data_IF_225072723115
#
_entry.id   IF_225072723115
#
_cell.length_a   1.000
_cell.length_b   1.000
_cell.length_c   1.000
_cell.angle_alpha   90.00
_cell.angle_beta   90.00
_cell.angle_gamma   90.00
#
_symmetry.space_group_name_H-M   'P 1'
#
loop_
_entity.id
_entity.type
_entity.pdbx_description
1 polymer ?
#
# COMPACT_ATOMS: atom_id res chain seq x y z
N UNK A 1 7.87 -10.46 3.67
CA UNK A 1 7.71 -9.51 4.07
C UNK A 1 8.31 -9.14 5.49
N UNK A 2 8.24 -7.87 5.54
CA UNK A 2 9.48 -7.54 6.81
C UNK A 2 8.77 -6.85 7.30
N UNK A 3 7.55 -5.77 7.22
CA UNK A 3 6.72 -5.11 7.88
C UNK A 3 5.58 -6.17 8.63
N UNK A 4 5.19 -5.89 9.70
CA UNK A 4 3.85 -6.26 10.33
C UNK A 4 2.79 -5.30 10.06
N UNK A 5 1.77 -6.09 9.66
CA UNK A 5 0.56 -5.36 9.13
C UNK A 5 -0.89 -5.65 9.25
N UNK A 6 -2.00 -4.81 9.46
CA UNK A 6 -3.03 -5.27 8.98
C UNK A 6 -3.90 -4.38 8.28
N UNK A 7 -5.39 -4.64 8.00
CA UNK A 7 -6.06 -3.53 7.01
C UNK A 7 -5.23 -2.58 6.01
N UNK A 8 -4.36 -3.28 5.22
CA UNK A 8 -3.46 -2.98 4.53
C UNK A 8 -4.26 -3.82 3.12
N UNK A 9 -3.73 -3.26 1.51
CA UNK A 9 -4.40 -3.16 0.42
C UNK A 9 -3.87 -3.70 -0.20
N UNK A 10 -3.41 -4.85 -1.20
CA UNK A 10 -2.69 -5.94 -1.54
C UNK A 10 -3.25 -5.62 -3.14
N UNK A 11 -2.24 -5.69 -4.20
CA UNK A 11 -2.86 -5.39 -5.63
C UNK A 11 -1.94 -5.66 -6.72
N UNK A 12 -2.16 -6.56 -7.70
CA UNK A 12 -1.62 -7.21 -8.54
C UNK A 12 -0.92 -6.25 -9.50
N UNK A 13 0.56 -6.04 -10.14
CA UNK A 13 0.90 -5.10 -10.89
C UNK A 13 1.06 -5.75 -12.23
N UNK A 14 0.69 -5.33 -13.22
CA UNK A 14 1.11 -6.10 -14.81
C UNK A 14 2.36 -6.86 -14.73
N UNK A 15 3.36 -7.11 -14.11
CA UNK A 15 4.45 -7.16 -14.26
C UNK A 15 4.52 -8.50 -13.38
N UNK A 16 3.11 -9.15 -12.69
CA UNK A 16 2.91 -9.99 -11.84
C UNK A 16 3.14 -9.69 -10.23
N UNK A 17 4.02 -8.67 -9.77
CA UNK A 17 4.44 -8.78 -8.66
C UNK A 17 3.06 -8.18 -7.88
N UNK A 18 2.89 -8.47 -6.91
CA UNK A 18 1.91 -7.88 -5.61
C UNK A 18 2.88 -6.14 -4.90
N UNK A 19 1.93 -5.42 -5.24
CA UNK A 19 2.24 -4.41 -4.08
C UNK A 19 1.30 -4.83 -2.40
N UNK A 20 1.95 -4.51 -1.38
CA UNK A 20 1.16 -4.44 -0.41
C UNK A 20 1.24 -2.88 -0.29
N UNK A 21 0.27 -2.37 -0.01
CA UNK A 21 0.48 -0.95 1.03
C UNK A 21 -0.59 -0.45 2.18
N UNK A 22 0.26 0.53 2.48
CA UNK A 22 -0.27 1.38 4.00
C UNK A 22 -0.43 -0.17 4.71
N UNK A 23 -1.81 0.26 5.34
CA UNK A 23 -2.49 -0.70 7.15
C UNK A 23 -1.69 -0.49 8.15
N UNK A 24 -2.03 -0.82 9.19
CA UNK A 24 -1.89 -0.64 10.24
C UNK A 24 -0.49 -1.55 11.37
N UNK A 25 0.19 -1.18 11.97
CA UNK A 25 0.63 -2.16 12.92
C UNK A 25 0.64 -1.53 14.43
N UNK A 26 1.35 -2.19 15.48
CA UNK A 26 1.76 -2.37 16.49
C UNK A 26 2.64 -0.90 16.85
N UNK A 27 3.71 -0.68 15.88
CA UNK A 27 3.70 1.02 15.93
C UNK A 27 2.92 2.37 15.50
N UNK A 28 1.97 2.16 14.50
CA UNK A 28 1.09 3.18 13.99
C UNK A 28 0.45 2.72 12.76
N UNK A 29 0.10 3.47 11.99
CA UNK A 29 -0.56 3.95 10.58
C UNK A 29 0.85 3.60 9.50
N UNK A 30 0.62 2.63 8.64
CA UNK A 30 1.73 3.05 7.94
C UNK A 30 1.76 3.57 6.68
N UNK A 31 2.57 4.40 6.21
CA UNK A 31 2.56 5.07 4.66
C UNK A 31 3.51 4.09 3.65
N UNK A 32 4.36 2.89 4.36
CA UNK A 32 5.15 1.92 3.47
C UNK A 32 4.22 0.88 2.82
N UNK A 33 4.98 0.73 1.78
CA UNK A 33 4.70 -0.06 0.55
C UNK A 33 5.77 -1.02 0.61
N UNK A 34 5.53 -2.53 0.35
CA UNK A 34 6.39 -3.67 0.03
C UNK A 34 5.98 -4.32 -1.27
N UNK A 35 6.67 -4.45 -2.06
CA UNK A 35 6.38 -5.66 -3.51
C UNK A 35 6.97 -6.92 -3.25
N UNK A 36 6.18 -8.20 -3.34
CA UNK A 36 6.33 -9.27 -3.41
C UNK A 36 6.40 -9.96 -4.75
N UNK A 37 7.52 -10.20 -5.31
CA UNK A 37 7.75 -11.22 -6.48
C UNK A 37 7.14 -12.53 -6.45
N UNK A 38 5.83 -12.46 -6.90
CA UNK A 38 5.24 -13.89 -7.32
C UNK A 38 6.46 -15.03 -8.12
N UNK A 39 7.64 -14.66 -8.45
CA UNK A 39 8.61 -15.36 -9.56
C UNK A 39 9.56 -16.21 -7.93
N UNK A 40 9.96 -15.26 -7.49
CA UNK A 40 10.94 -15.38 -6.43
C UNK A 40 10.97 -16.09 -5.34
N UNK A 41 9.30 -15.36 -5.15
CA UNK A 41 8.98 -15.52 -3.77
C UNK A 41 9.37 -14.89 -2.32
N UNK A 42 10.52 -13.33 -3.06
CA UNK A 42 11.17 -12.34 -2.20
C UNK A 42 10.41 -10.98 -2.12
N UNK A 43 10.73 -10.59 -1.04
CA UNK A 43 10.26 -8.92 -0.73
C UNK A 43 11.26 -8.22 -0.65
N UNK A 44 10.34 -6.89 -1.21
CA UNK A 44 11.37 -5.78 -2.06
C UNK A 44 11.01 -4.55 -1.07
N UNK A 45 11.59 -3.21 -0.08
CA UNK A 45 10.99 -2.36 0.56
C UNK A 45 10.45 -1.33 -0.83
N UNK A 46 9.15 -1.06 -1.36
CA UNK A 46 8.68 0.20 -2.18
C UNK A 46 9.13 1.35 -2.11
N UNK A 47 8.59 2.24 -2.63
CA UNK A 47 8.03 3.43 -2.14
C UNK A 47 7.14 3.56 -1.30
N UNK A 48 7.18 4.77 -0.45
CA UNK A 48 6.66 5.06 0.47
C UNK A 48 5.26 6.51 0.02
N UNK A 49 4.00 5.93 0.72
CA UNK A 49 2.62 6.81 0.18
C UNK A 49 3.22 8.32 1.04
N UNK A 50 2.71 9.46 0.47
CA UNK A 50 2.63 10.55 1.23
C UNK A 50 1.84 10.82 2.52
N UNK A 51 0.63 9.76 3.05
CA UNK A 51 -0.01 9.76 3.94
C UNK A 51 -0.05 8.63 4.28
N UNK A 52 -0.15 8.75 5.48
CA UNK A 52 0.03 6.77 5.95
C UNK A 52 -1.95 6.90 6.36
N UNK A 53 -1.74 5.66 5.55
CA UNK A 53 -3.42 5.27 6.00
C UNK A 53 -3.74 3.67 5.96
N UNK A 54 -4.77 3.29 6.53
CA UNK A 54 -5.48 2.07 6.60
C UNK A 54 -6.85 1.99 6.23
N UNK A 55 -7.60 1.26 6.05
CA UNK A 55 -8.91 0.85 5.54
C UNK A 55 -9.58 1.54 4.29
N UNK A 56 -8.09 1.72 3.58
CA UNK A 56 -8.45 2.46 2.13
C UNK A 56 -8.47 1.62 0.89
N UNK A 57 -8.44 1.92 -0.23
CA UNK A 57 -8.76 1.00 -1.69
C UNK A 57 -7.27 1.74 -2.40
N UNK A 58 -7.03 0.40 -2.75
CA UNK A 58 -6.10 1.05 -3.67
C UNK A 58 -6.38 0.02 -4.91
N UNK A 59 -6.04 1.00 -6.16
CA UNK A 59 -6.66 0.55 -7.70
C UNK A 59 -5.20 0.66 -8.77
N UNK A 60 -5.31 -0.20 -9.45
CA UNK A 60 -4.00 -0.30 -10.09
C UNK A 60 -4.03 0.43 -11.51
N UNK A 61 -3.82 1.48 -12.26
CA UNK A 61 -4.11 2.41 -13.31
C UNK A 61 -3.59 1.25 -14.62
N UNK A 62 -3.74 1.62 -15.62
CA UNK A 62 -3.09 1.09 -17.16
C UNK A 62 -1.73 1.27 -17.39
N UNK A 63 -1.66 2.74 -16.90
CA UNK A 63 -0.13 2.67 -16.81
C UNK A 63 1.38 2.14 -15.41
N UNK A 64 0.59 1.40 -15.07
CA UNK A 64 1.18 0.80 -13.67
C UNK A 64 1.59 1.51 -12.21
N UNK A 65 0.41 2.83 -12.02
CA UNK A 65 0.92 3.26 -11.18
C UNK A 65 -0.54 2.76 -10.35
N UNK A 66 -0.88 3.12 -9.02
CA UNK A 66 -1.58 3.09 -8.12
C UNK A 66 -1.81 3.75 -7.75
N UNK A 67 -3.58 4.22 -7.65
CA UNK A 67 -4.78 4.87 -7.09
C UNK A 67 -4.70 4.69 -5.91
N UNK A 68 -4.58 4.91 -5.29
CA UNK A 68 -4.98 5.27 -3.27
C UNK A 68 -6.03 6.01 -3.00
N UNK A 69 -7.00 5.91 -2.57
CA UNK A 69 -8.12 6.91 -2.44
C UNK A 69 -8.69 6.03 -0.54
N UNK A 70 -9.06 7.70 -0.11
CA UNK A 70 -9.89 7.18 1.30
C UNK A 70 -8.87 6.86 1.96
N UNK A 71 -9.80 6.03 3.23
CA UNK A 71 -9.20 5.02 4.19
C UNK A 71 -9.01 6.52 5.40
N UNK A 72 -8.37 5.90 6.70
CA UNK A 72 -8.32 6.54 7.91
C UNK A 72 -6.94 6.44 8.05
N UNK A 73 -6.63 7.64 8.30
CA UNK A 73 -5.41 8.56 8.81
C UNK A 73 -5.25 8.48 9.68
N UNK A 74 -3.83 9.67 10.27
CA UNK A 74 -3.60 9.61 12.18
C UNK A 74 -4.40 10.70 12.47
N UNK A 75 -5.19 11.59 11.78
CA UNK A 75 -6.08 12.37 12.40
C UNK A 75 -7.99 12.54 12.25
N UNK A 76 -7.85 10.77 11.45
CA UNK A 76 -9.20 10.42 11.46
C UNK A 76 -9.58 10.00 9.47
N UNK A 77 -10.44 10.57 9.22
CA UNK A 77 -11.38 9.84 7.91
C UNK A 77 -10.66 10.72 6.78
N UNK A 78 -9.88 10.32 5.94
CA UNK A 78 -9.22 11.35 4.42
C UNK A 78 -10.41 11.35 3.74
N UNK A 79 -10.32 12.63 3.52
CA UNK A 79 -10.73 12.77 2.18
C UNK A 79 -10.06 12.82 0.92
N UNK A 80 -8.96 12.51 1.06
CA UNK A 80 -7.67 12.33 -0.18
C UNK A 80 -7.58 11.81 -0.95
N UNK A 81 -7.03 11.54 -1.85
CA UNK A 81 -6.72 10.13 -2.77
C UNK A 81 -4.91 10.95 -3.36
N UNK A 82 -4.21 9.73 -3.56
CA UNK A 82 -2.78 9.98 -3.89
C UNK A 82 -2.34 8.73 -4.70
N UNK A 83 -1.66 9.15 -6.16
CA UNK A 83 -1.09 8.22 -7.00
C UNK A 83 0.28 7.51 -6.40
N UNK A 84 0.52 6.35 -6.48
CA UNK A 84 1.71 5.27 -5.69
C UNK A 84 2.03 5.27 -6.96
#
# INVERSE_FOLDING_TARGET
>A
MSTARQVHTASILANGQVVVAGGSSSVGILNSAELYDTLTGLWTRAGNMTIARYFHVASVLTDGRILVTGGIGVSGDLNSAELY
#
